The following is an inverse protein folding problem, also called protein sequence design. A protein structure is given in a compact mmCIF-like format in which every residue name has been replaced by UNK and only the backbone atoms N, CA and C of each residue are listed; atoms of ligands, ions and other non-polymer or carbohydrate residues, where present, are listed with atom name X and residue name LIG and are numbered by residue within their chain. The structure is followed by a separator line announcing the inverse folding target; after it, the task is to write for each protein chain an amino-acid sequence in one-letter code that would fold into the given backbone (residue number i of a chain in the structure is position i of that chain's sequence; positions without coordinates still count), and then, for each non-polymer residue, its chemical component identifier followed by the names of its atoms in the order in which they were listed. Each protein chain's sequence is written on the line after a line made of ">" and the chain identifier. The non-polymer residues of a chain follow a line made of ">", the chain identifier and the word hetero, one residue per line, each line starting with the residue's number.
data_IF_679874674124
#
_entry.id   IF_679874674124
#
_cell.length_a   1.000
_cell.length_b   1.000
_cell.length_c   1.000
_cell.angle_alpha   90.00
_cell.angle_beta   90.00
_cell.angle_gamma   90.00
#
_symmetry.space_group_name_H-M   'P 1'
#
loop_
_entity.id
_entity.type
_entity.pdbx_description
1 polymer ?
#
# COMPACT_ATOMS: atom_id res chain seq x y z
N UNK A 1 8.41 15.41 -4.81
CA UNK A 1 8.57 14.69 -6.43
C UNK A 1 9.78 14.29 -5.79
N UNK A 2 11.50 15.41 -5.99
CA UNK A 2 12.19 15.12 -5.73
C UNK A 2 13.07 13.65 -4.92
N UNK A 3 12.30 14.32 -3.22
CA UNK A 3 11.96 13.75 -2.14
C UNK A 3 11.80 12.03 -2.30
N UNK A 4 10.62 11.79 -3.27
CA UNK A 4 10.09 10.38 -3.14
C UNK A 4 10.90 9.86 -4.28
N UNK A 5 11.65 10.41 -5.29
CA UNK A 5 12.51 9.48 -6.25
C UNK A 5 13.97 9.13 -5.43
N UNK A 6 14.15 10.01 -4.58
CA UNK A 6 15.55 9.43 -3.51
C UNK A 6 15.08 8.31 -2.57
N UNK A 7 14.12 8.07 -2.10
CA UNK A 7 13.33 7.70 -0.81
C UNK A 7 12.98 6.09 -1.68
N UNK A 8 12.29 6.34 -3.07
CA UNK A 8 12.26 4.65 -3.53
C UNK A 8 13.75 4.62 -4.12
N UNK A 9 14.73 5.28 -4.47
CA UNK A 9 15.88 4.84 -4.59
C UNK A 9 16.77 3.94 -3.81
N UNK A 10 15.93 4.74 -2.28
CA UNK A 10 16.79 3.99 -1.04
C UNK A 10 15.98 2.39 -0.81
N UNK A 11 14.79 2.51 -0.82
CA UNK A 11 14.10 1.31 -0.67
C UNK A 11 14.61 -0.02 -1.73
N UNK A 12 14.92 0.40 -2.86
CA UNK A 12 14.94 -0.74 -4.21
C UNK A 12 16.53 -0.82 -3.83
N UNK A 13 17.61 0.03 -3.30
CA UNK A 13 19.10 -0.46 -3.02
C UNK A 13 19.14 -1.37 -1.73
N UNK A 14 18.44 -1.20 -0.65
CA UNK A 14 17.58 -2.24 0.38
C UNK A 14 17.22 -3.46 -0.07
N UNK A 15 16.38 -3.44 -0.98
CA UNK A 15 16.21 -4.85 -1.84
C UNK A 15 17.19 -5.61 -2.37
N UNK A 16 18.10 -4.71 -3.27
CA UNK A 16 18.91 -5.57 -4.26
C UNK A 16 19.96 -6.11 -3.14
N UNK A 17 20.44 -5.34 -2.01
CA UNK A 17 21.22 -6.21 -0.78
C UNK A 17 20.73 -6.86 -0.57
N UNK A 18 19.65 -7.19 -0.28
CA UNK A 18 18.79 -8.13 0.50
C UNK A 18 18.90 -9.39 -0.15
N UNK A 19 18.74 -9.36 -1.83
CA UNK A 19 18.62 -10.15 -2.80
C UNK A 19 19.74 -10.57 -3.22
N UNK A 20 21.15 -9.50 -2.72
CA UNK A 20 22.80 -9.90 -2.75
C UNK A 20 22.78 -11.07 -2.17
N UNK A 21 22.43 -10.82 -0.79
CA UNK A 21 22.91 -11.67 0.13
C UNK A 21 22.54 -12.95 0.46
N UNK A 22 21.35 -13.07 -0.17
CA UNK A 22 20.33 -14.54 -0.61
C UNK A 22 21.01 -15.57 -1.69
N UNK A 23 21.21 -14.55 -2.91
CA UNK A 23 21.93 -14.98 -3.89
C UNK A 23 23.14 -15.84 -3.60
N UNK A 24 24.13 -14.98 -2.58
CA UNK A 24 25.51 -15.62 -2.10
C UNK A 24 25.79 -16.78 -1.65
N UNK A 25 24.16 -17.27 -1.20
CA UNK A 25 23.91 -18.85 -0.35
C UNK A 25 24.92 -18.55 1.32
N UNK A 26 25.34 -17.75 1.47
CA UNK A 26 26.01 -17.23 3.01
C UNK A 26 25.29 -17.48 4.03
N UNK A 27 25.08 -18.65 4.83
CA UNK A 27 23.96 -17.91 5.94
C UNK A 27 24.67 -16.91 6.73
N UNK A 28 23.68 -15.96 6.91
CA UNK A 28 23.78 -14.73 7.53
C UNK A 28 23.47 -15.06 9.33
N UNK A 29 24.11 -14.76 10.29
CA UNK A 29 23.78 -14.94 11.69
C UNK A 29 22.15 -14.53 11.43
N UNK A 30 21.75 -15.17 12.71
CA UNK A 30 20.37 -15.00 12.90
C UNK A 30 19.40 -13.81 13.15
N UNK A 31 20.71 -13.16 13.90
CA UNK A 31 19.58 -11.74 14.22
C UNK A 31 19.84 -11.04 12.46
N UNK A 32 20.29 -11.06 11.50
CA UNK A 32 20.64 -10.63 10.18
C UNK A 32 19.56 -11.35 9.25
N UNK A 33 19.43 -12.41 9.76
CA UNK A 33 18.20 -13.35 8.51
C UNK A 33 17.16 -12.35 9.01
N UNK A 34 16.57 -12.68 10.29
CA UNK A 34 15.80 -11.87 10.60
C UNK A 34 14.94 -10.76 10.16
N UNK A 35 16.28 -9.56 10.25
CA UNK A 35 16.06 -8.43 9.57
C UNK A 35 15.56 -9.04 8.01
N UNK A 36 16.56 -9.49 7.24
CA UNK A 36 16.21 -9.67 5.87
C UNK A 36 14.56 -10.24 5.59
N UNK A 37 14.60 -11.32 6.66
CA UNK A 37 12.97 -11.71 6.18
C UNK A 37 11.76 -10.67 6.48
N UNK A 38 12.10 -9.91 7.92
CA UNK A 38 11.10 -8.61 7.87
C UNK A 38 11.38 -7.46 6.87
N UNK A 39 12.25 -7.63 6.35
CA UNK A 39 12.43 -6.07 5.18
C UNK A 39 11.82 -6.87 3.82
N UNK A 40 12.06 -7.76 3.62
CA UNK A 40 11.53 -8.58 2.53
C UNK A 40 9.91 -8.91 2.53
N UNK A 41 9.38 -8.80 3.57
CA UNK A 41 7.59 -9.32 4.06
C UNK A 41 7.06 -7.73 4.49
N UNK A 42 7.86 -6.99 4.69
CA UNK A 42 7.60 -5.52 4.58
C UNK A 42 7.25 -5.10 3.24
N UNK A 43 8.16 -4.83 2.86
CA UNK A 43 7.75 -4.40 1.22
C UNK A 43 6.73 -5.40 0.22
N UNK A 44 6.92 -6.64 0.57
CA UNK A 44 6.29 -7.67 0.10
C UNK A 44 4.72 -6.89 0.19
N UNK A 45 4.16 -6.79 1.72
CA UNK A 45 2.61 -6.36 2.36
C UNK A 45 2.67 -4.87 1.06
N UNK A 46 3.96 -4.02 0.86
CA UNK A 46 3.09 -2.73 -0.12
C UNK A 46 3.20 -3.09 -0.83
N UNK A 47 3.52 -4.23 -1.51
CA UNK A 47 3.68 -4.55 -2.91
C UNK A 47 2.03 -5.29 -3.07
N UNK A 48 1.58 -6.05 -2.01
CA UNK A 48 -0.20 -6.32 -1.98
C UNK A 48 -0.76 -5.16 -2.48
N UNK A 49 -0.60 -3.82 -1.48
CA UNK A 49 -1.46 -2.94 -1.88
C UNK A 49 -1.04 -1.85 -3.08
N UNK A 50 -0.37 -1.88 -3.92
CA UNK A 50 -0.05 -1.45 -5.17
C UNK A 50 -1.08 -2.48 -6.13
N UNK A 51 -1.07 -3.20 -6.04
CA UNK A 51 -2.21 -4.25 -6.69
C UNK A 51 -3.17 -3.71 -6.39
N UNK A 52 -3.65 -3.75 -5.17
CA UNK A 52 -5.11 -3.62 -4.80
C UNK A 52 -5.43 -1.82 -4.88
N UNK A 53 -4.32 -0.66 -4.97
CA UNK A 53 -5.18 0.69 -4.82
C UNK A 53 -5.33 0.66 -6.17
N UNK A 54 -5.50 0.30 -7.14
CA UNK A 54 -6.58 0.65 -8.08
C UNK A 54 -7.80 0.49 -8.25
N UNK A 55 -8.03 -1.11 -7.63
CA UNK A 55 -9.66 -0.70 -7.25
C UNK A 55 -10.72 -0.61 -5.60
N UNK A 56 -9.64 0.23 -4.73
CA UNK A 56 -9.87 0.63 -3.72
C UNK A 56 -10.11 2.30 -4.50
N UNK A 57 -9.83 2.82 -5.08
CA UNK A 57 -9.23 3.92 -5.85
C UNK A 57 -11.03 4.11 -6.28
N UNK A 58 -11.51 2.92 -7.06
CA UNK A 58 -12.55 3.21 -7.62
C UNK A 58 -13.53 3.38 -6.75
N UNK A 59 -13.41 2.21 -5.33
CA UNK A 59 -14.65 2.31 -4.31
C UNK A 59 -14.24 3.28 -3.50
N UNK A 60 -13.94 4.63 -3.03
CA UNK A 60 -13.24 5.53 -2.71
C UNK A 60 -14.14 6.46 -3.79
N UNK A 61 -14.22 6.51 -4.24
CA UNK A 61 -15.06 7.23 -5.72
C UNK A 61 -16.31 7.10 -5.73
N UNK A 62 -17.04 5.86 -5.55
CA UNK A 62 -17.88 5.38 -5.74
C UNK A 62 -18.20 6.00 -3.97
N UNK A 63 -18.05 5.95 -3.19
CA UNK A 63 -18.01 6.04 -1.76
C UNK A 63 -17.93 7.73 -1.66
N UNK A 64 -17.34 8.65 -2.04
CA UNK A 64 -17.48 9.99 -2.04
C UNK A 64 -19.37 10.43 -2.94
N UNK A 65 -18.98 9.77 -3.86
CA UNK A 65 -20.31 10.39 -4.65
C UNK A 65 -21.47 9.57 -4.15
N UNK A 66 -21.40 8.85 -2.94
CA UNK A 66 -22.80 8.58 -2.40
C UNK A 66 -22.79 9.34 -1.08
N UNK A 67 -21.41 9.58 -0.44
CA UNK A 67 -21.71 10.41 0.86
C UNK A 67 -21.76 11.62 0.47
N UNK A 68 -21.73 12.55 -0.88
CA UNK A 68 -22.20 13.65 -1.41
C UNK A 68 -23.54 14.02 -1.31
N UNK A 69 -24.29 12.92 -1.19
CA UNK A 69 -25.74 12.87 -1.82
C UNK A 69 -26.71 12.35 -0.29
N UNK A 70 -25.97 12.12 0.95
CA UNK A 70 -26.34 12.24 2.55
C UNK A 70 -27.12 12.87 2.69
N UNK A 71 -28.62 13.21 3.85
CA UNK A 71 -28.84 13.59 3.96
C UNK A 71 -28.70 14.67 4.68
N UNK A 72 -28.92 16.49 4.56
CA UNK A 72 -28.07 17.41 5.00
C UNK A 72 -27.84 17.19 6.68
N UNK A 73 -28.59 16.42 8.02
CA UNK A 73 -28.63 16.52 9.03
C UNK A 73 -27.41 15.02 9.17
N UNK A 74 -27.30 14.41 8.15
CA UNK A 74 -26.02 13.52 8.71
C UNK A 74 -24.72 14.30 7.69
N UNK A 75 -24.83 15.11 6.68
CA UNK A 75 -23.59 15.77 5.98
C UNK A 75 -23.52 16.78 7.43
N UNK A 76 -23.75 17.50 8.35
CA UNK A 76 -23.61 18.55 9.12
C UNK A 76 -22.69 18.18 10.48
N UNK A 77 -22.99 16.36 11.08
CA UNK A 77 -22.36 15.70 12.03
C UNK A 77 -21.43 15.12 11.58
N UNK A 78 -20.93 14.83 10.48
CA UNK A 78 -20.15 14.55 9.46
C UNK A 78 -19.00 15.83 9.31
N UNK A 79 -19.69 16.63 9.07
CA UNK A 79 -18.63 17.94 8.76
C UNK A 79 -18.04 18.06 10.32
N UNK A 80 -18.86 18.48 11.61
CA UNK A 80 -18.70 18.93 12.44
C UNK A 80 -17.59 18.01 13.21
N UNK A 81 -18.05 16.50 12.95
CA UNK A 81 -16.84 15.79 13.92
C UNK A 81 -15.86 16.19 12.97
N UNK A 82 -15.75 15.90 11.25
CA UNK A 82 -14.09 16.35 11.13
C UNK A 82 -13.53 17.65 11.43
N UNK A 83 -14.15 18.72 11.81
CA UNK A 83 -13.83 20.02 12.48
C UNK A 83 -13.38 19.82 13.51
N UNK A 84 -13.79 18.83 14.40
CA UNK A 84 -13.63 18.64 16.10
C UNK A 84 -12.07 17.98 16.10
N UNK A 85 -12.02 16.58 14.62
CA UNK A 85 -11.09 15.55 15.30
C UNK A 85 -9.84 15.37 13.87
N UNK A 86 -10.00 16.44 13.36
CA UNK A 86 -9.25 16.91 11.74
C UNK A 86 -7.87 15.55 11.72
N UNK A 87 -7.35 15.47 12.26
CA UNK A 87 -5.80 14.37 12.37
C UNK A 87 -6.76 13.08 12.62
N UNK A 88 -7.28 12.68 12.99
CA UNK A 88 -8.45 11.60 13.58
C UNK A 88 -8.82 11.03 12.31
N UNK A 89 -9.26 11.97 11.51
CA UNK A 89 -10.23 11.85 10.22
C UNK A 89 -9.25 11.21 9.08
N UNK A 90 -7.96 12.17 9.13
CA UNK A 90 -7.34 12.14 7.97
C UNK A 90 -6.78 10.67 8.68
N UNK A 91 -5.79 10.27 9.73
CA UNK A 91 -5.21 8.98 10.10
C UNK A 91 -5.81 8.08 9.59
N UNK A 92 -7.65 7.81 9.61
CA UNK A 92 -8.31 6.56 9.74
C UNK A 92 -8.57 6.89 8.16
N UNK A 93 -8.70 7.84 7.46
CA UNK A 93 -8.63 8.21 5.66
C UNK A 93 -7.61 7.24 5.46
N UNK A 94 -6.22 7.93 5.56
CA UNK A 94 -5.14 7.08 5.15
C UNK A 94 -5.15 5.68 5.36
N UNK A 95 -4.92 5.34 6.80
CA UNK A 95 -4.96 4.20 7.45
C UNK A 95 -6.20 3.32 6.13
N UNK A 96 -7.23 3.95 6.11
CA UNK A 96 -7.79 2.84 5.19
C UNK A 96 -8.04 2.83 3.97
N UNK A 97 -7.99 4.17 3.53
CA UNK A 97 -7.81 4.00 1.67
C UNK A 97 -6.67 3.92 0.94
N UNK A 98 -5.39 3.78 1.87
CA UNK A 98 -4.45 3.85 1.23
C UNK A 98 -3.73 2.24 2.22
N UNK A 99 -4.30 1.91 2.88
CA UNK A 99 -3.64 0.87 4.12
C UNK A 99 -4.62 -0.39 3.50
N UNK A 100 -5.23 -0.65 4.14
CA UNK A 100 -6.29 -1.69 4.48
C UNK A 100 -7.15 -1.52 3.13
N UNK A 101 -7.87 -1.05 2.85
CA UNK A 101 -8.32 -1.56 1.66
C UNK A 101 -7.37 -1.57 0.66
N UNK A 102 -6.49 -1.28 0.38
CA UNK A 102 -5.71 -2.15 -1.25
C UNK A 102 -4.82 -2.99 -0.71
N UNK A 103 -4.59 -3.04 0.65
CA UNK A 103 -3.50 -4.35 1.05
C UNK A 103 -5.27 -5.97 1.40
N UNK A 104 -6.11 -5.32 1.14
CA UNK A 104 -7.44 -6.45 1.39
C UNK A 104 -7.47 -6.99 -0.40
N UNK A 105 -7.56 -5.46 -1.17
CA UNK A 105 -7.48 -6.02 -2.40
C UNK A 105 -6.79 -7.23 -3.11
N UNK A 106 -5.39 -6.20 -2.87
CA UNK A 106 -4.34 -6.94 -3.48
C UNK A 106 -4.10 -8.31 -2.87
N UNK A 107 -4.37 -9.00 -1.65
CA UNK A 107 -4.11 -10.26 -1.00
C UNK A 107 -5.72 -11.09 -2.14
N UNK A 108 -6.68 -10.40 -2.33
CA UNK A 108 -7.73 -11.15 -2.34
C UNK A 108 -7.42 -11.39 -4.06
N UNK A 109 -6.75 -10.06 -4.73
CA UNK A 109 -6.13 -10.63 -6.23
C UNK A 109 -5.65 -11.44 -6.80
N UNK A 110 -4.30 -11.48 -6.26
CA UNK A 110 -2.89 -12.19 -6.12
C UNK A 110 -3.64 -13.15 -5.69
N UNK A 111 -4.41 -13.80 -4.29
CA UNK A 111 -4.48 -15.24 -3.67
C UNK A 111 -5.69 -15.81 -4.47
N UNK A 112 -6.50 -15.13 -4.53
CA UNK A 112 -7.88 -15.76 -4.79
C UNK A 112 -8.21 -15.81 -6.41
N UNK A 113 -8.22 -14.73 -6.79
CA UNK A 113 -8.72 -14.45 -8.37
C UNK A 113 -7.76 -15.15 -9.37
N UNK A 114 -6.49 -15.09 -8.96
CA UNK A 114 -5.26 -15.27 -9.88
C UNK A 114 -5.42 -17.01 -10.10
N UNK A 115 -5.79 -17.60 -8.87
CA UNK A 115 -5.94 -18.97 -8.43
C UNK A 115 -7.00 -19.36 -9.38
N UNK A 116 -8.32 -18.82 -9.14
CA UNK A 116 -9.65 -19.42 -9.51
C UNK A 116 -9.51 -19.06 -11.24
N UNK A 117 -8.67 -18.00 -11.58
CA UNK A 117 -8.67 -17.41 -12.91
C UNK A 117 -7.56 -18.71 -13.87
N UNK A 118 -7.42 -19.93 -13.04
CA UNK A 118 -6.38 -20.78 -14.01
C UNK A 118 -4.89 -20.03 -14.11
N UNK A 119 -4.63 -18.72 -13.75
CA UNK A 119 -3.36 -17.65 -13.79
C UNK A 119 -2.55 -18.38 -12.74
N UNK A 120 -1.44 -19.41 -13.40
CA UNK A 120 -0.35 -19.93 -12.62
C UNK A 120 0.93 -18.89 -12.98
N UNK A 121 0.81 -17.94 -12.43
CA UNK A 121 1.91 -17.31 -11.87
C UNK A 121 3.54 -18.36 -11.27
N UNK A 122 3.97 -18.57 -11.22
CA UNK A 122 4.95 -18.84 -10.20
C UNK A 122 5.35 -18.33 -9.40
N UNK A 123 5.15 -19.14 -8.20
CA UNK A 123 5.03 -18.23 -6.80
C UNK A 123 6.42 -17.21 -6.79
N UNK A 124 7.16 -17.72 -6.90
CA UNK A 124 8.41 -17.00 -7.34
C UNK A 124 8.47 -15.53 -7.32
N UNK A 125 7.88 -15.50 -8.73
CA UNK A 125 8.13 -14.13 -9.54
C UNK A 125 7.16 -13.21 -8.77
N UNK A 126 5.55 -13.75 -7.87
CA UNK A 126 5.06 -12.90 -7.25
C UNK A 126 6.34 -12.77 -6.29
N UNK A 127 6.82 -13.43 -5.44
CA UNK A 127 7.40 -13.64 -3.87
C UNK A 127 8.78 -12.44 -4.21
N UNK A 128 8.97 -12.33 -5.32
CA UNK A 128 10.01 -11.76 -5.42
C UNK A 128 10.13 -10.32 -6.36
N UNK A 129 9.02 -10.58 -6.98
CA UNK A 129 8.13 -8.92 -7.79
C UNK A 129 7.63 -7.88 -6.91
N UNK A 130 6.56 -8.27 -5.76
CA UNK A 130 5.58 -7.63 -5.37
C UNK A 130 6.53 -6.99 -3.94
N UNK A 131 7.87 -7.34 -3.39
CA UNK A 131 8.63 -6.33 -2.78
C UNK A 131 9.16 -5.13 -3.31
N UNK A 132 9.33 -5.79 -4.85
CA UNK A 132 9.49 -4.38 -6.03
C UNK A 132 8.42 -3.18 -5.91
N UNK A 133 6.96 -3.85 -6.35
CA UNK A 133 6.37 -2.86 -6.43
C UNK A 133 5.93 -2.04 -4.94
N UNK A 134 6.19 -2.91 -4.08
CA UNK A 134 6.19 -2.03 -2.43
C UNK A 134 7.34 -1.24 -2.47
N UNK A 135 8.83 -1.42 -2.63
CA UNK A 135 9.28 -0.18 -2.23
C UNK A 135 8.97 0.97 -3.31
N UNK A 136 8.36 0.98 -4.63
CA UNK A 136 7.68 1.85 -5.69
C UNK A 136 6.64 2.29 -4.50
N UNK A 137 5.60 1.93 -3.84
CA UNK A 137 4.06 2.51 -3.56
C UNK A 137 4.54 3.01 -2.05
N UNK A 138 5.44 2.66 -1.20
CA UNK A 138 5.45 3.18 -0.13
C UNK A 138 5.52 4.97 -0.15
N UNK A 139 6.80 4.82 -0.73
CA UNK A 139 6.91 6.36 -1.17
C UNK A 139 5.98 7.16 -1.40
N UNK A 140 5.48 6.72 -2.80
CA UNK A 140 4.58 7.11 -3.31
C UNK A 140 2.77 7.42 -2.65
N UNK A 141 2.57 6.32 -1.94
CA UNK A 141 1.06 6.21 -0.56
C UNK A 141 1.53 7.24 0.09
N UNK A 142 3.03 8.19 0.42
CA UNK A 142 3.00 9.28 1.62
C UNK A 142 3.04 10.47 0.99
N UNK A 143 2.80 10.74 -0.43
CA UNK A 143 3.15 11.82 -1.42
C UNK A 143 2.19 12.47 -0.99
N UNK A 144 1.92 14.04 -1.19
CA UNK A 144 0.83 15.02 -1.19
C UNK A 144 -0.05 15.08 -2.48
N UNK A 145 0.45 14.40 -3.57
CA UNK A 145 0.37 13.87 -4.82
C UNK A 145 -1.03 12.80 -4.39
N UNK A 146 -0.88 11.64 -4.09
CA UNK A 146 -1.71 10.68 -3.78
C UNK A 146 -2.70 10.81 -2.55
N UNK A 147 -2.81 11.89 -1.54
CA UNK A 147 -3.28 11.95 -0.34
C UNK A 147 -4.40 12.73 -1.00
N UNK A 148 -3.73 14.39 -2.43
CA UNK A 148 -5.10 14.73 -2.56
C UNK A 148 -5.68 14.00 -4.10
N UNK A 149 -4.89 12.71 -4.20
CA UNK A 149 -5.82 12.36 -5.36
C UNK A 149 -7.01 10.91 -4.83
N UNK A 150 -6.47 11.06 -3.42
CA UNK A 150 -7.41 10.02 -2.59
C UNK A 150 -8.49 10.82 -1.83
N UNK A 151 -8.60 12.00 -1.80
CA UNK A 151 -9.22 13.14 -1.16
C UNK A 151 -9.15 13.07 0.26
N UNK A 152 -7.73 12.40 0.95
CA UNK A 152 -7.39 12.78 2.36
C UNK A 152 -6.90 14.20 2.66
N UNK A 153 -6.25 14.98 2.15
CA UNK A 153 -5.76 16.28 1.99
C UNK A 153 -6.64 17.21 0.91
N UNK A 154 -7.07 18.08 1.22
CA UNK A 154 -7.85 18.69 0.19
C UNK A 154 -6.90 19.94 -0.47
#
# INVERSE_FOLDING_TARGET
>A
MRFTLIEILVCLVILIIIYWIEATGIEPAKPVALVIVYTHWFFFGFGLMAVGLPPAYVIKKLYDKLTSRLPEKMLFWINESRRLYPDWHEYIDWGFWLGFLPFAFGTIIIFVILYIAGINIPFMHIFYGLPIAGAFYLPLSTTDFMERKMGIIK
#
